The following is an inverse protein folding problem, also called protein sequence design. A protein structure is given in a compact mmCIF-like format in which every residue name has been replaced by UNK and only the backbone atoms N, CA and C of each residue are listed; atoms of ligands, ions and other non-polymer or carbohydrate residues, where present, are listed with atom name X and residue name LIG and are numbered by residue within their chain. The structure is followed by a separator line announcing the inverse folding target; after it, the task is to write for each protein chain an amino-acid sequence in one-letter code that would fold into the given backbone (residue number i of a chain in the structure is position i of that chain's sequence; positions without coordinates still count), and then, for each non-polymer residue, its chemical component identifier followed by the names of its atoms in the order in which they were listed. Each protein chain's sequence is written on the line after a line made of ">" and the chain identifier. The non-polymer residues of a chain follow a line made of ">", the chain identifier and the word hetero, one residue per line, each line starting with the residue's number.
data_IF_427425590627
#
_entry.id   IF_427425590627
#
_cell.length_a   1.000
_cell.length_b   1.000
_cell.length_c   1.000
_cell.angle_alpha   90.00
_cell.angle_beta   90.00
_cell.angle_gamma   90.00
#
_symmetry.space_group_name_H-M   'P 1'
#
loop_
_entity.id
_entity.type
_entity.pdbx_description
1 polymer ?
#
# COMPACT_ATOMS: atom_id res chain seq x y z
N UNK A 1 79.15 29.21 43.76
CA UNK A 1 78.11 28.06 44.37
C UNK A 1 77.14 27.42 43.48
N UNK A 2 77.27 26.07 43.27
CA UNK A 2 76.50 24.90 43.14
C UNK A 2 75.22 24.91 42.69
N UNK A 3 74.81 24.29 41.58
CA UNK A 3 74.46 22.95 41.66
C UNK A 3 73.15 22.54 42.54
N UNK A 4 71.60 22.24 41.97
CA UNK A 4 71.18 20.81 41.40
C UNK A 4 70.03 21.00 41.13
N UNK A 5 69.38 20.95 40.12
CA UNK A 5 68.72 19.85 39.61
C UNK A 5 67.67 19.00 39.92
N UNK A 6 65.96 19.06 39.03
CA UNK A 6 65.40 17.99 39.04
C UNK A 6 64.14 18.00 38.44
N UNK A 7 63.87 17.17 37.33
CA UNK A 7 63.41 16.17 36.84
C UNK A 7 61.83 16.47 36.63
N UNK A 8 61.25 15.92 35.17
CA UNK A 8 60.73 14.67 34.90
C UNK A 8 60.49 15.15 33.18
N UNK A 9 61.29 14.35 32.31
CA UNK A 9 60.67 13.23 31.47
C UNK A 9 59.45 13.29 30.71
N UNK A 10 59.19 13.35 29.63
CA UNK A 10 59.85 12.53 28.83
C UNK A 10 58.68 11.51 27.79
N UNK A 11 59.30 11.63 26.34
CA UNK A 11 58.50 10.72 25.19
C UNK A 11 57.62 10.69 24.57
N UNK A 12 58.31 11.27 23.18
CA UNK A 12 57.81 10.64 22.09
C UNK A 12 57.32 9.31 22.03
N UNK A 13 55.97 9.23 21.50
CA UNK A 13 55.38 7.64 20.52
C UNK A 13 54.89 7.84 19.42
N UNK A 14 54.93 8.14 18.39
CA UNK A 14 54.76 7.59 16.85
C UNK A 14 54.52 5.69 17.27
N UNK A 15 53.09 5.88 17.08
CA UNK A 15 52.26 4.87 16.74
C UNK A 15 50.91 4.13 15.76
N UNK A 16 50.87 3.99 14.58
CA UNK A 16 49.97 3.29 14.18
C UNK A 16 48.48 3.89 14.06
N UNK A 17 48.65 4.27 12.69
CA UNK A 17 47.11 3.72 12.07
C UNK A 17 46.50 2.63 12.18
N UNK A 18 45.43 2.75 13.34
CA UNK A 18 44.17 1.81 13.03
C UNK A 18 43.19 1.95 12.04
N UNK A 19 42.85 1.59 10.77
CA UNK A 19 41.21 2.03 10.29
C UNK A 19 40.38 1.79 10.33
N UNK A 20 39.55 2.48 11.23
CA UNK A 20 38.39 1.62 11.73
C UNK A 20 37.42 2.09 10.74
N UNK A 21 37.83 1.02 9.98
CA UNK A 21 36.13 0.47 9.26
C UNK A 21 34.88 0.83 9.83
N UNK A 22 34.06 1.49 9.73
CA UNK A 22 32.15 1.83 9.45
C UNK A 22 31.74 2.87 9.32
N UNK A 23 32.31 3.42 8.01
CA UNK A 23 31.65 4.42 7.52
C UNK A 23 29.78 3.56 7.26
N UNK A 24 29.25 3.42 7.92
CA UNK A 24 27.57 3.29 8.08
C UNK A 24 27.06 4.13 7.23
N UNK A 25 27.47 4.12 5.55
CA UNK A 25 26.93 5.02 4.65
C UNK A 25 24.91 4.98 4.73
N UNK A 26 24.66 6.09 4.93
CA UNK A 26 23.50 5.73 5.14
C UNK A 26 22.98 5.89 3.45
N UNK A 27 22.11 5.09 3.86
CA UNK A 27 21.46 4.76 2.25
C UNK A 27 20.71 6.06 1.67
N UNK A 28 21.00 6.41 0.48
CA UNK A 28 20.89 7.32 -0.19
C UNK A 28 18.90 7.09 0.01
N UNK A 29 18.31 8.09 -0.56
CA UNK A 29 17.08 8.44 -0.74
C UNK A 29 16.66 7.45 -1.32
N UNK A 30 17.57 7.44 -2.57
CA UNK A 30 17.35 6.47 -3.98
C UNK A 30 17.58 4.85 -3.81
N UNK A 31 18.45 4.64 -2.94
CA UNK A 31 18.79 3.34 -2.73
C UNK A 31 17.46 2.86 -1.76
N UNK A 32 17.39 3.85 -0.63
CA UNK A 32 16.20 3.34 0.14
C UNK A 32 14.90 2.67 -1.06
N UNK A 33 14.44 3.50 -1.42
CA UNK A 33 13.37 3.17 -2.65
C UNK A 33 13.57 1.84 -3.26
N UNK A 34 14.98 1.88 -3.61
CA UNK A 34 15.29 0.48 -4.27
C UNK A 34 14.45 -0.58 -3.49
N UNK A 35 15.74 -0.63 -2.63
CA UNK A 35 15.80 -1.70 -1.35
C UNK A 35 13.75 -1.98 -0.73
N UNK A 36 12.87 -0.66 -0.74
CA UNK A 36 11.81 -1.41 -0.47
C UNK A 36 10.96 -1.54 -2.17
N UNK A 37 11.48 -0.99 -3.07
CA UNK A 37 10.60 -1.77 -4.33
C UNK A 37 11.48 -3.38 -4.36
N UNK A 38 11.99 -3.87 -3.84
CA UNK A 38 12.84 -4.97 -4.29
C UNK A 38 12.38 -5.83 -2.95
N UNK A 39 11.86 -5.07 -1.76
CA UNK A 39 11.31 -5.73 -0.31
C UNK A 39 9.97 -6.40 -0.44
N UNK A 40 9.05 -5.78 -2.11
CA UNK A 40 7.62 -6.39 -2.32
C UNK A 40 8.14 -8.12 -2.96
N UNK A 41 8.83 -8.32 -3.40
CA UNK A 41 9.04 -9.88 -3.85
C UNK A 41 8.22 -10.60 -2.96
N UNK A 42 7.56 -11.57 -4.05
CA UNK A 42 6.96 -12.68 -3.48
C UNK A 42 5.69 -11.81 -2.23
N UNK A 43 5.50 -11.02 -2.08
CA UNK A 43 4.20 -10.35 -1.61
C UNK A 43 3.02 -9.64 -2.55
N UNK A 44 1.85 -10.09 -2.33
CA UNK A 44 0.78 -9.64 -2.54
C UNK A 44 0.53 -7.85 -3.24
N UNK A 45 0.37 -8.00 -4.04
CA UNK A 45 0.16 -6.05 -4.37
C UNK A 45 -1.61 -6.01 -4.89
N UNK A 46 -1.90 -4.50 -5.00
CA UNK A 46 -2.68 -4.45 -6.54
C UNK A 46 -1.78 -3.97 -6.86
N UNK A 47 -2.50 -3.91 -8.35
CA UNK A 47 -1.93 -3.84 -9.84
C UNK A 47 -2.92 -3.48 -10.97
N UNK A 48 -2.57 -2.23 -11.83
CA UNK A 48 -3.58 -2.22 -12.56
C UNK A 48 -2.68 -2.41 -13.78
N UNK A 49 -3.93 -3.50 -14.38
CA UNK A 49 -3.42 -4.60 -15.35
C UNK A 49 -3.98 -3.81 -16.97
N UNK A 50 -4.70 -2.89 -17.30
CA UNK A 50 -5.70 -2.58 -18.28
C UNK A 50 -4.25 -1.41 -18.39
N UNK A 51 -4.53 -1.63 -20.20
CA UNK A 51 -4.24 -0.01 -20.87
C UNK A 51 -4.68 0.38 -21.43
N UNK A 52 -6.32 0.07 -21.55
CA UNK A 52 -7.36 0.57 -21.90
C UNK A 52 -7.82 2.13 -21.08
N UNK A 53 -7.90 3.33 -21.09
CA UNK A 53 -7.71 4.24 -19.76
C UNK A 53 -8.73 4.65 -19.20
N UNK A 54 -10.17 4.07 -20.16
CA UNK A 54 -11.90 3.43 -19.67
C UNK A 54 -12.28 2.94 -18.24
N UNK A 55 -11.49 1.57 -18.36
CA UNK A 55 -11.82 0.63 -17.40
C UNK A 55 -10.20 0.60 -16.07
N UNK A 56 -10.49 1.06 -15.21
CA UNK A 56 -9.68 0.81 -14.43
C UNK A 56 -9.47 -0.52 -13.35
N UNK A 57 -9.19 -1.87 -14.06
CA UNK A 57 -9.33 -2.84 -13.60
C UNK A 57 -8.19 -3.10 -12.85
N UNK A 58 -8.41 -3.40 -11.63
CA UNK A 58 -7.21 -4.04 -10.45
C UNK A 58 -7.37 -4.89 -9.77
N UNK A 59 -6.13 -5.45 -9.89
CA UNK A 59 -6.25 -7.40 -9.07
C UNK A 59 -5.20 -7.42 -8.11
N UNK A 60 -5.47 -8.71 -7.53
CA UNK A 60 -4.47 -9.04 -6.60
C UNK A 60 -3.53 -9.65 -7.91
N UNK A 61 -2.37 -9.48 -7.39
CA UNK A 61 -1.16 -9.89 -8.13
C UNK A 61 -0.04 -10.07 -7.06
N UNK A 62 0.72 -11.36 -7.40
CA UNK A 62 1.83 -11.41 -6.66
C UNK A 62 3.43 -10.83 -7.33
N UNK A 63 4.47 -9.99 -6.73
CA UNK A 63 5.80 -9.71 -7.13
C UNK A 63 6.49 -10.53 -7.29
N UNK A 64 6.56 -10.60 -8.72
CA UNK A 64 7.85 -12.18 -9.04
C UNK A 64 9.33 -11.41 -8.97
N UNK A 65 9.31 -9.84 -9.45
CA UNK A 65 10.67 -9.73 -9.07
C UNK A 65 10.48 -7.89 -9.52
N UNK A 66 11.63 -7.17 -9.42
CA UNK A 66 11.69 -5.85 -9.44
C UNK A 66 13.20 -5.55 -10.63
N UNK A 67 12.87 -5.00 -11.85
CA UNK A 67 13.81 -4.28 -12.50
C UNK A 67 14.66 -3.18 -12.18
N UNK A 68 15.46 -3.33 -11.35
CA UNK A 68 16.17 -1.82 -11.23
C UNK A 68 16.80 -1.03 -12.06
N UNK A 69 16.99 -1.52 -13.31
CA UNK A 69 17.14 -1.05 -14.18
C UNK A 69 15.75 0.05 -15.28
N UNK A 70 15.22 -0.89 -15.05
CA UNK A 70 14.18 -0.41 -15.56
C UNK A 70 13.02 0.71 -14.79
N UNK A 71 12.90 0.33 -13.37
CA UNK A 71 12.19 0.38 -12.32
C UNK A 71 10.90 -0.32 -12.98
N UNK A 72 10.93 -1.33 -13.37
CA UNK A 72 9.62 -2.01 -13.49
C UNK A 72 9.29 -3.23 -12.52
N UNK A 73 7.99 -3.52 -11.94
CA UNK A 73 7.98 -4.90 -11.05
C UNK A 73 7.25 -5.68 -12.34
N UNK A 74 7.71 -7.00 -12.19
CA UNK A 74 6.66 -7.89 -12.94
C UNK A 74 6.37 -8.87 -12.06
N UNK A 75 4.98 -8.68 -12.02
CA UNK A 75 4.14 -9.12 -11.24
C UNK A 75 3.27 -10.49 -12.09
N UNK A 76 2.72 -11.65 -11.70
CA UNK A 76 1.86 -12.71 -11.86
C UNK A 76 0.09 -12.48 -11.47
N UNK A 77 -0.81 -12.92 -12.06
CA UNK A 77 -2.28 -12.92 -11.85
C UNK A 77 -2.21 -14.33 -11.02
N UNK A 78 -2.58 -14.85 -10.00
CA UNK A 78 -2.79 -16.18 -9.22
C UNK A 78 -3.79 -16.32 -10.40
N UNK A 79 -4.86 -15.85 -10.23
CA UNK A 79 -6.49 -16.27 -10.42
C UNK A 79 -6.49 -16.86 -12.23
N UNK A 80 -5.49 -16.84 -12.79
CA UNK A 80 -5.36 -17.15 -14.71
C UNK A 80 -5.08 -18.58 -14.83
N UNK A 81 -4.66 -19.24 -13.84
CA UNK A 81 -4.24 -20.51 -13.63
C UNK A 81 -5.34 -21.77 -13.63
N UNK A 82 -6.11 -21.87 -12.98
CA UNK A 82 -7.49 -23.12 -12.78
C UNK A 82 -7.77 -24.00 -13.87
N UNK A 83 -7.65 -23.66 -15.10
CA UNK A 83 -8.64 -24.31 -16.33
C UNK A 83 -7.31 -25.32 -16.54
N UNK A 84 -7.36 -26.32 -16.44
CA UNK A 84 -6.60 -27.98 -17.16
C UNK A 84 -7.01 -27.94 -18.10
N UNK A 85 -6.04 -27.31 -18.85
CA UNK A 85 -5.23 -27.71 -20.21
C UNK A 85 -4.58 -26.68 -20.68
N UNK A 86 -3.25 -26.15 -19.71
CA UNK A 86 -2.15 -24.98 -20.37
C UNK A 86 -2.41 -23.82 -19.78
N UNK A 87 -2.87 -23.57 -18.63
CA UNK A 87 -3.02 -22.36 -17.80
C UNK A 87 -1.26 -21.22 -17.50
N UNK A 88 -1.59 -20.03 -18.68
CA UNK A 88 -0.51 -19.87 -19.01
C UNK A 88 -1.24 -18.58 -17.33
N UNK A 89 -0.63 -18.56 -16.55
CA UNK A 89 0.07 -17.84 -15.40
C UNK A 89 0.39 -16.04 -16.08
N UNK A 90 -0.35 -15.05 -15.91
CA UNK A 90 -0.13 -14.20 -16.74
C UNK A 90 0.76 -13.54 -15.97
N UNK A 91 1.88 -13.07 -16.62
CA UNK A 91 2.58 -11.80 -16.21
C UNK A 91 3.23 -11.00 -16.64
N UNK A 92 2.93 -10.07 -16.12
CA UNK A 92 2.84 -8.27 -16.24
C UNK A 92 3.99 -7.71 -15.94
N UNK A 93 4.36 -6.71 -16.71
CA UNK A 93 5.48 -5.29 -16.77
C UNK A 93 4.59 -4.43 -16.25
N UNK A 94 4.97 -4.10 -15.05
CA UNK A 94 4.01 -2.73 -14.52
C UNK A 94 5.25 -1.74 -13.88
N UNK A 95 5.01 -0.35 -13.85
CA UNK A 95 6.04 0.68 -13.39
C UNK A 95 5.54 1.01 -11.79
N UNK A 96 5.69 1.33 -11.34
CA UNK A 96 5.69 1.57 -9.93
C UNK A 96 4.67 2.55 -9.51
N UNK A 97 4.10 3.02 -10.32
CA UNK A 97 2.33 3.96 -10.47
C UNK A 97 1.33 2.97 -10.18
N UNK A 98 1.56 1.96 -11.15
CA UNK A 98 0.15 0.71 -11.29
C UNK A 98 -0.03 -0.18 -10.12
N UNK A 99 1.07 0.32 -9.30
CA UNK A 99 1.03 -0.94 -7.90
C UNK A 99 1.08 0.00 -6.48
N UNK A 100 0.04 -1.06 -5.83
CA UNK A 100 -0.05 -0.44 -4.48
C UNK A 100 0.05 -1.81 -3.75
N UNK A 101 0.97 -1.27 -2.85
CA UNK A 101 1.12 -2.45 -1.59
C UNK A 101 -0.16 -2.80 -0.42
N UNK A 102 -0.59 -3.63 -0.47
CA UNK A 102 -1.57 -4.29 0.59
C UNK A 102 -1.13 -3.52 1.90
N UNK A 103 -1.56 -3.00 3.14
CA UNK A 103 -1.25 -3.40 4.39
C UNK A 103 -0.57 -4.28 5.26
N UNK A 104 0.26 -4.23 6.10
CA UNK A 104 0.87 -5.50 6.93
C UNK A 104 -0.59 -6.37 7.14
N UNK A 105 -0.80 -7.33 7.40
CA UNK A 105 -1.86 -8.23 8.43
C UNK A 105 -1.46 -8.50 9.57
N UNK A 106 -0.36 -8.17 9.93
CA UNK A 106 0.52 -8.44 11.48
C UNK A 106 0.13 -6.98 12.16
N UNK A 107 0.47 -5.96 11.54
CA UNK A 107 0.35 -4.71 11.91
C UNK A 107 -0.62 -3.79 11.23
N UNK A 108 -1.68 -3.92 12.12
CA UNK A 108 -2.80 -2.73 12.16
C UNK A 108 -2.71 -1.38 12.55
N UNK A 109 -1.68 -1.34 13.18
CA UNK A 109 -1.38 0.09 13.73
C UNK A 109 -0.48 0.99 13.33
N UNK A 110 0.34 0.76 12.65
CA UNK A 110 1.04 1.15 11.43
C UNK A 110 -0.15 1.76 10.09
N UNK A 111 -0.78 1.00 10.17
CA UNK A 111 -1.78 0.52 8.50
C UNK A 111 -2.64 2.33 8.40
N UNK A 112 -3.05 3.18 7.27
CA UNK A 112 -3.38 3.68 7.26
C UNK A 112 -5.40 3.44 7.28
N UNK A 113 -5.64 4.44 8.03
CA UNK A 113 -7.79 4.31 8.63
C UNK A 113 -8.05 5.19 7.50
N UNK A 114 -9.11 4.76 6.76
CA UNK A 114 -10.32 5.36 6.32
C UNK A 114 -11.59 5.38 6.78
N UNK A 115 -11.94 6.89 6.42
CA UNK A 115 -12.58 7.71 7.59
C UNK A 115 -14.43 7.40 6.66
N UNK A 116 -15.54 7.35 7.26
CA UNK A 116 -16.54 6.85 7.07
C UNK A 116 -17.12 7.90 5.40
N UNK A 117 -17.75 7.55 4.40
CA UNK A 117 -17.63 8.36 3.15
C UNK A 117 -16.20 8.35 2.31
N UNK A 118 -15.06 8.18 2.87
CA UNK A 118 -14.03 8.24 2.26
C UNK A 118 -14.23 6.51 0.87
N UNK A 119 -13.63 6.93 -0.53
CA UNK A 119 -13.55 6.57 -1.25
C UNK A 119 -12.17 5.93 -1.51
N UNK A 120 -12.42 3.98 -1.33
CA UNK A 120 -11.36 3.00 -1.43
C UNK A 120 -11.26 2.42 -2.58
N UNK A 121 -10.31 1.34 -2.58
CA UNK A 121 -10.13 0.21 -3.42
C UNK A 121 -9.93 -1.00 -2.62
N UNK A 122 -11.25 -1.95 -2.57
CA UNK A 122 -11.31 -3.22 -1.98
C UNK A 122 -11.10 -4.06 -2.63
N UNK A 123 -10.59 -5.39 -2.14
CA UNK A 123 -10.85 -6.67 -2.81
C UNK A 123 -12.37 -6.94 -2.81
N UNK A 124 -13.19 -7.21 -3.25
CA UNK A 124 -14.58 -7.66 -3.55
C UNK A 124 -14.49 -9.20 -2.98
N UNK A 125 -14.95 -9.32 -2.19
CA UNK A 125 -15.32 -11.01 -1.42
C UNK A 125 -15.50 -11.53 -2.19
N UNK A 126 -14.85 -12.99 -2.30
CA UNK A 126 -14.72 -14.61 -3.08
C UNK A 126 -13.93 -14.10 -4.08
N UNK A 127 -12.84 -12.90 -5.00
CA UNK A 127 -12.61 -12.67 -6.20
C UNK A 127 -11.50 -12.39 -5.64
N UNK A 128 -10.03 -12.47 -6.20
CA UNK A 128 -8.92 -11.33 -6.76
C UNK A 128 -9.24 -10.25 -7.20
N UNK A 129 -10.38 -9.45 -8.16
CA UNK A 129 -9.96 -8.28 -8.23
C UNK A 129 -10.91 -7.62 -7.43
N UNK A 130 -10.31 -5.96 -7.80
CA UNK A 130 -10.37 -4.87 -6.85
C UNK A 130 -11.43 -3.91 -7.36
N UNK A 131 -12.43 -3.15 -6.72
CA UNK A 131 -13.47 -2.42 -6.87
C UNK A 131 -13.27 -1.45 -5.91
N UNK A 132 -13.97 -0.17 -7.03
CA UNK A 132 -14.37 1.35 -6.21
C UNK A 132 -15.20 0.96 -5.00
N UNK A 133 -15.11 1.74 -3.60
CA UNK A 133 -16.03 1.30 -2.54
C UNK A 133 -16.22 2.48 -2.05
N UNK A 134 -17.53 2.55 -1.05
CA UNK A 134 -17.49 3.91 -0.33
C UNK A 134 -17.29 2.85 1.39
N UNK A 135 -16.62 3.91 1.71
CA UNK A 135 -16.22 3.12 3.62
C UNK A 135 -17.88 4.02 4.53
N UNK A 136 -18.46 2.68 4.77
CA UNK A 136 -19.53 3.46 6.03
C UNK A 136 -19.24 3.14 7.19
N UNK A 137 -18.45 1.81 7.52
CA UNK A 137 -17.92 1.88 8.82
C UNK A 137 -16.45 1.85 8.99
N UNK A 138 -15.46 1.72 10.17
CA UNK A 138 -14.84 1.47 10.45
C UNK A 138 -14.49 0.05 11.17
N UNK A 139 -13.18 -0.44 10.95
CA UNK A 139 -13.12 -1.54 12.36
C UNK A 139 -12.94 -1.36 13.41
N UNK A 140 -12.98 -0.07 13.98
CA UNK A 140 -12.77 0.85 15.12
C UNK A 140 -14.22 1.39 15.70
N UNK A 141 -15.24 1.24 14.52
CA UNK A 141 -16.02 2.23 14.93
C UNK A 141 -17.19 1.94 15.52
N UNK A 142 -17.31 0.29 15.39
CA UNK A 142 -18.64 -0.31 15.48
C UNK A 142 -18.84 -0.30 16.88
N UNK A 143 -19.93 0.28 17.37
CA UNK A 143 -20.77 0.03 18.89
C UNK A 143 -21.41 -1.07 18.36
N UNK A 144 -21.36 -1.93 18.68
CA UNK A 144 -22.00 -3.02 18.61
C UNK A 144 -21.40 -3.48 20.12
N UNK A 145 -23.02 -3.36 21.01
CA UNK A 145 -23.09 -3.80 22.93
C UNK A 145 -22.55 -5.36 23.23
N UNK A 146 -21.25 -5.33 22.24
CA UNK A 146 -21.10 -6.99 22.46
C UNK A 146 -19.77 -6.54 23.49
N UNK A 147 -19.93 -7.39 24.59
CA UNK A 147 -18.86 -7.86 25.58
C UNK A 147 -17.66 -8.10 25.20
N UNK A 148 -17.90 -8.48 23.99
CA UNK A 148 -16.37 -8.96 23.58
C UNK A 148 -15.55 -7.76 23.04
N UNK A 149 -16.20 -6.98 22.33
CA UNK A 149 -15.56 -5.70 21.82
C UNK A 149 -14.37 -4.88 23.29
N UNK A 150 -14.77 -4.98 24.64
CA UNK A 150 -14.21 -4.38 25.35
C UNK A 150 -13.32 -5.42 26.30
N UNK A 151 -13.48 -6.88 25.89
CA UNK A 151 -12.85 -7.76 26.28
C UNK A 151 -11.09 -8.22 24.92
N UNK A 152 -11.64 -8.30 23.48
CA UNK A 152 -10.84 -8.16 22.86
C UNK A 152 -9.77 -6.90 22.53
N UNK A 153 -8.60 -7.33 22.35
CA UNK A 153 -7.33 -6.52 22.24
C UNK A 153 -7.78 -5.74 20.99
N UNK A 154 -7.38 -4.22 20.85
CA UNK A 154 -7.84 -3.13 19.83
C UNK A 154 -7.47 -4.22 18.16
N UNK A 155 -6.38 -5.16 18.55
CA UNK A 155 -5.39 -5.43 17.10
C UNK A 155 -6.53 -6.75 16.99
N UNK A 156 -7.17 -7.48 17.86
CA UNK A 156 -7.88 -8.58 17.43
C UNK A 156 -9.64 -7.87 17.24
N UNK A 157 -9.78 -6.70 17.67
CA UNK A 157 -10.99 -6.46 16.97
C UNK A 157 -10.92 -5.62 15.40
N UNK A 158 -10.27 -5.26 14.72
CA UNK A 158 -9.61 -4.37 14.08
C UNK A 158 -9.42 -5.81 12.93
N UNK A 159 -9.29 -6.76 13.16
CA UNK A 159 -8.76 -8.16 12.34
C UNK A 159 -10.29 -9.34 12.00
N UNK A 160 -10.84 -8.94 13.32
CA UNK A 160 -12.59 -9.39 13.55
C UNK A 160 -13.62 -8.95 12.83
N UNK A 161 -13.03 -7.49 12.51
CA UNK A 161 -14.28 -6.28 12.46
C UNK A 161 -14.23 -6.21 10.79
N UNK A 162 -13.39 -6.15 10.19
CA UNK A 162 -12.86 -5.13 8.84
C UNK A 162 -13.92 -3.48 8.54
N UNK A 163 -14.00 -3.38 7.51
CA UNK A 163 -14.22 -2.02 7.21
C UNK A 163 -15.89 -2.99 6.41
N UNK A 164 -16.90 -1.71 6.73
CA UNK A 164 -17.85 -2.21 5.99
C UNK A 164 -18.21 -1.23 4.97
N UNK A 165 -18.43 -1.61 3.71
CA UNK A 165 -18.04 -0.83 2.56
C UNK A 165 -19.60 -1.21 1.30
N UNK A 166 -19.54 -0.42 0.65
CA UNK A 166 -20.47 -0.40 -0.35
C UNK A 166 -19.81 -0.34 -1.61
N UNK A 167 -20.13 -1.59 -2.44
CA UNK A 167 -19.50 -1.66 -3.71
C UNK A 167 -20.38 -0.42 -4.55
N UNK A 168 -19.77 0.09 -5.35
CA UNK A 168 -20.40 1.15 -7.00
C UNK A 168 -21.12 -0.02 -7.88
N UNK A 169 -20.26 -1.49 -8.38
CA UNK A 169 -21.11 -2.33 -8.88
C UNK A 169 -21.88 -3.41 -8.54
N UNK A 170 -22.22 -3.24 -7.06
CA UNK A 170 -22.98 -4.55 -6.59
C UNK A 170 -24.53 -4.07 -6.21
N UNK A 171 -25.08 -3.13 -7.19
CA UNK A 171 -26.11 -2.59 -7.20
C UNK A 171 -27.26 -3.89 -7.43
N UNK A 172 -28.77 -4.23 -6.13
CA UNK A 172 -29.10 -5.21 -6.39
C UNK A 172 -30.49 -4.33 -5.41
N UNK A 173 -31.44 -4.36 -6.59
CA UNK A 173 -32.97 -4.28 -5.85
C UNK A 173 -33.02 -2.81 -5.96
N UNK A 174 -31.53 -2.18 -6.49
CA UNK A 174 -31.93 -0.66 -6.47
C UNK A 174 -31.27 0.14 -5.10
N UNK A 175 -30.14 -0.80 -4.39
CA UNK A 175 -29.80 -0.32 -3.50
C UNK A 175 -27.86 -1.49 -3.31
N UNK A 176 -27.02 -0.80 -2.76
CA UNK A 176 -25.76 -1.00 -2.72
C UNK A 176 -25.70 -2.12 -1.25
N UNK A 177 -25.53 -3.19 -1.27
CA UNK A 177 -25.31 -3.96 -0.89
C UNK A 177 -24.25 -3.87 0.64
N UNK A 178 -24.09 -3.67 1.80
CA UNK A 178 -23.11 -4.05 2.30
C UNK A 178 -22.25 -4.79 2.80
N UNK A 179 -20.91 -5.13 2.70
CA UNK A 179 -20.01 -5.96 2.32
C UNK A 179 -18.97 -5.83 3.23
N UNK A 180 -18.93 -6.79 4.35
CA UNK A 180 -17.62 -6.75 5.39
C UNK A 180 -16.18 -7.16 4.78
N UNK A 181 -15.50 -6.34 4.82
CA UNK A 181 -13.66 -6.48 3.81
C UNK A 181 -12.47 -6.61 4.83
N UNK A 182 -11.75 -7.21 4.91
CA UNK A 182 -10.78 -7.19 5.81
C UNK A 182 -9.69 -5.94 6.20
N UNK A 183 -8.92 -5.44 6.78
CA UNK A 183 -8.50 -4.39 6.69
C UNK A 183 -7.38 -4.28 5.45
N UNK A 184 -6.35 -5.65 5.92
CA UNK A 184 -5.62 -5.96 4.62
C UNK A 184 -5.77 -6.25 3.69
N UNK A 185 -6.91 -5.79 2.96
CA UNK A 185 -7.58 -5.89 1.46
C UNK A 185 -8.05 -4.56 1.05
N UNK A 186 -8.14 -3.74 2.21
CA UNK A 186 -8.11 -2.51 1.36
C UNK A 186 -7.34 -1.60 1.40
N UNK A 187 -7.27 -0.73 0.33
CA UNK A 187 -6.02 0.35 -0.02
C UNK A 187 -6.89 1.55 -1.03
N UNK A 188 -5.65 2.71 -0.48
CA UNK A 188 -6.50 3.99 -1.07
C UNK A 188 -6.05 3.94 -2.76
N UNK A 189 -7.66 4.51 -2.59
CA UNK A 189 -7.90 5.11 -4.07
C UNK A 189 -7.20 5.73 -4.76
N UNK A 190 -6.29 5.41 -5.93
CA UNK A 190 -5.44 6.38 -6.65
C UNK A 190 -5.99 8.15 -6.77
N UNK A 191 -4.87 9.04 -6.44
CA UNK A 191 -6.23 10.14 -6.73
C UNK A 191 -6.14 10.61 -8.29
N UNK A 192 -5.76 9.77 -9.28
CA UNK A 192 -6.23 10.07 -10.84
C UNK A 192 -7.51 9.78 -11.07
N UNK A 193 -8.20 9.00 -9.99
CA UNK A 193 -9.96 8.90 -10.17
C UNK A 193 -10.38 10.06 -9.91
N UNK A 194 -9.80 10.70 -8.86
CA UNK A 194 -10.67 12.45 -7.97
C UNK A 194 -10.34 13.72 -9.08
N UNK A 195 -9.37 13.52 -10.11
CA UNK A 195 -8.86 14.11 -11.19
C UNK A 195 -9.52 14.05 -12.21
N UNK A 196 -10.20 13.09 -12.95
CA UNK A 196 -11.24 12.41 -13.24
C UNK A 196 -12.77 13.16 -13.31
N UNK A 197 -13.02 12.98 -12.19
CA UNK A 197 -14.42 13.39 -11.39
C UNK A 197 -14.19 14.99 -11.47
N UNK A 198 -13.35 15.76 -10.66
CA UNK A 198 -13.75 16.73 -10.82
C UNK A 198 -13.56 16.89 -12.48
N UNK A 199 -12.99 16.43 -13.68
CA UNK A 199 -12.48 17.19 -15.10
C UNK A 199 -13.79 16.80 -15.60
N UNK A 200 -14.77 15.97 -15.14
CA UNK A 200 -16.01 15.03 -15.55
C UNK A 200 -17.35 16.23 -14.96
N UNK A 201 -17.08 16.46 -13.67
CA UNK A 201 -17.85 17.96 -12.90
C UNK A 201 -17.79 19.19 -13.43
N UNK A 202 -16.30 19.42 -14.14
CA UNK A 202 -16.04 20.65 -15.00
C UNK A 202 -16.92 20.63 -16.03
N UNK A 203 -16.74 19.74 -16.44
CA UNK A 203 -16.81 19.55 -18.40
C UNK A 203 -18.76 19.75 -18.10
N UNK A 204 -19.28 18.83 -17.56
CA UNK A 204 -20.74 19.22 -17.07
C UNK A 204 -21.03 20.59 -16.07
N UNK A 205 -20.33 20.96 -15.29
CA UNK A 205 -20.82 22.13 -14.97
C UNK A 205 -20.79 23.46 -16.07
N UNK A 206 -19.55 23.07 -17.33
CA UNK A 206 -19.57 23.93 -18.59
C UNK A 206 -20.55 23.93 -19.38
N UNK A 207 -21.34 22.47 -19.85
CA UNK A 207 -21.95 22.36 -20.47
C UNK A 207 -23.73 22.12 -20.60
N UNK A 208 -23.88 22.15 -19.39
CA UNK A 208 -25.46 22.39 -18.53
C UNK A 208 -25.57 23.87 -17.34
N UNK A 209 -24.61 24.51 -17.76
CA UNK A 209 -24.43 25.69 -16.79
C UNK A 209 -25.07 26.84 -18.15
N UNK A 210 -25.73 26.26 -18.25
CA UNK A 210 -27.32 27.71 -18.97
C UNK A 210 -28.36 26.87 -18.96
N UNK A 211 -29.55 27.57 -17.34
CA UNK A 211 -30.25 27.32 -17.52
C UNK A 211 -30.64 27.73 -16.12
N UNK A 212 -30.36 29.41 -15.76
CA UNK A 212 -31.06 29.87 -14.31
C UNK A 212 -31.41 31.24 -15.04
N UNK A 213 -32.90 31.36 -15.59
CA UNK A 213 -33.73 32.12 -15.38
C UNK A 213 -35.02 32.06 -14.93
#
# INVERSE_FOLDING_TARGET
>A
MSLTSNIADGRKKKRRRMKSDSDISRPSPMQSHIDACVSFKDKQVAARVTSDAKMDEWFVVKVINFDEKTKKFEVLDEEAGDDEEGGVQKTYKLSASCIIPFPERNDPSGTQEFPAGRNVLAVYPETTALYKATVISTPRKRKSDSHVCKLTSNLLCAYLRGYLLEFDDDEEDGALPQRTVPFHKVVPLPEWHRQRDLCIKMRLNSEFGVLNM
#
